data_IF_656667090672
#
_entry.id   IF_656667090672
#
_cell.length_a   1.000
_cell.length_b   1.000
_cell.length_c   1.000
_cell.angle_alpha   90.00
_cell.angle_beta   90.00
_cell.angle_gamma   90.00
#
_symmetry.space_group_name_H-M   'P 1'
#
loop_
_entity.id
_entity.type
_entity.pdbx_description
1 polymer ?
#
# COMPACT_ATOMS: atom_id res chain seq x y z
N UNK A 1 73.73 -5.44 29.30
CA UNK A 1 73.90 -4.02 28.63
C UNK A 1 73.28 -3.57 28.04
N UNK A 2 72.28 -3.66 27.49
CA UNK A 2 71.89 -3.09 26.45
C UNK A 2 71.54 -1.29 26.02
N UNK A 3 71.62 -0.48 25.61
CA UNK A 3 71.88 0.81 25.16
C UNK A 3 70.68 0.73 24.86
N UNK A 4 69.37 1.43 24.84
CA UNK A 4 68.80 1.90 24.20
C UNK A 4 68.76 3.23 23.45
N UNK A 5 68.90 3.24 21.79
CA UNK A 5 68.80 4.44 20.71
C UNK A 5 67.02 4.94 20.74
N UNK A 6 66.96 6.30 21.51
CA UNK A 6 65.66 7.01 21.17
C UNK A 6 65.29 7.77 20.11
N UNK A 7 64.22 6.97 19.43
CA UNK A 7 63.93 7.66 18.10
C UNK A 7 62.40 9.04 18.70
N UNK A 8 62.97 10.21 18.24
CA UNK A 8 62.25 11.72 18.44
C UNK A 8 60.51 11.29 17.84
N UNK A 9 59.56 12.03 18.92
CA UNK A 9 58.64 12.21 18.11
C UNK A 9 57.90 13.20 16.86
N UNK A 10 57.24 12.52 15.94
CA UNK A 10 57.02 12.73 15.13
C UNK A 10 56.07 13.71 15.17
N UNK A 11 55.88 14.87 15.11
CA UNK A 11 55.02 15.97 15.27
C UNK A 11 54.16 16.35 13.86
N UNK A 12 52.38 16.29 13.58
CA UNK A 12 51.52 16.42 13.11
C UNK A 12 52.03 17.79 12.36
N UNK A 13 51.86 18.03 11.18
CA UNK A 13 51.27 19.70 10.66
C UNK A 13 50.24 20.23 10.76
N UNK A 14 49.97 21.57 11.07
CA UNK A 14 49.41 22.08 11.60
C UNK A 14 48.38 22.40 10.24
N UNK A 15 47.02 21.67 10.28
CA UNK A 15 46.02 22.42 9.39
C UNK A 15 45.05 23.20 9.91
N UNK A 16 44.65 24.38 9.26
CA UNK A 16 43.97 25.50 9.65
C UNK A 16 42.74 25.47 9.04
N UNK A 17 41.66 25.07 10.31
CA UNK A 17 40.04 25.22 10.13
C UNK A 17 39.66 26.12 9.85
N UNK A 18 38.88 25.94 8.41
CA UNK A 18 37.91 26.74 7.73
C UNK A 18 37.26 27.76 9.56
N UNK A 19 37.44 28.97 9.07
CA UNK A 19 36.48 30.23 10.35
C UNK A 19 35.02 29.49 9.80
N UNK A 20 34.23 29.23 10.74
CA UNK A 20 32.60 29.02 10.40
C UNK A 20 32.21 30.24 10.64
N UNK A 21 31.37 31.03 9.98
CA UNK A 21 31.06 32.42 9.76
C UNK A 21 29.49 32.02 10.58
N UNK A 22 29.74 32.57 11.95
CA UNK A 22 28.31 32.48 12.35
C UNK A 22 27.28 33.10 11.48
N UNK A 23 26.26 32.92 11.32
CA UNK A 23 25.29 34.43 10.72
C UNK A 23 24.61 35.08 11.73
N UNK A 24 24.43 36.03 11.89
CA UNK A 24 23.74 36.95 13.21
C UNK A 24 22.62 36.70 13.55
N UNK A 25 22.41 36.23 14.59
CA UNK A 25 21.16 36.51 15.24
C UNK A 25 20.08 37.32 15.25
N UNK A 26 18.66 37.15 14.04
CA UNK A 26 18.00 38.25 13.79
C UNK A 26 16.88 38.08 15.16
N UNK A 27 16.75 38.86 15.87
CA UNK A 27 16.25 39.01 16.79
C UNK A 27 14.50 39.23 16.46
N UNK A 28 13.51 37.71 16.91
CA UNK A 28 12.47 37.76 16.27
C UNK A 28 11.86 37.76 17.79
N UNK A 29 10.71 39.02 17.97
CA UNK A 29 9.87 38.93 19.31
C UNK A 29 9.01 38.29 19.39
N UNK A 30 8.79 37.32 20.44
CA UNK A 30 7.70 36.60 20.94
C UNK A 30 6.79 37.33 20.07
N UNK A 31 5.83 36.92 19.53
CA UNK A 31 4.01 37.34 19.27
C UNK A 31 3.71 36.67 20.37
N UNK A 32 3.06 37.02 21.72
CA UNK A 32 2.26 36.19 22.60
C UNK A 32 0.78 36.07 22.32
N UNK A 33 0.60 35.38 21.73
CA UNK A 33 -0.83 34.71 21.34
C UNK A 33 -1.46 34.15 22.88
N UNK A 34 -2.62 35.33 22.91
CA UNK A 34 -3.36 34.82 24.01
C UNK A 34 -4.16 33.56 23.94
N UNK A 35 -4.09 32.39 24.29
CA UNK A 35 -4.60 31.35 23.86
C UNK A 35 -6.36 31.74 25.17
N UNK A 36 -7.10 31.51 24.32
CA UNK A 36 -8.34 31.53 25.24
C UNK A 36 -8.73 30.09 25.30
N UNK A 37 -9.31 30.06 27.20
CA UNK A 37 -9.48 29.30 27.87
C UNK A 37 -10.82 28.64 27.89
N UNK A 38 -11.29 28.27 26.51
CA UNK A 38 -12.97 27.43 26.44
C UNK A 38 -12.89 26.09 26.81
N UNK A 39 -13.25 26.08 28.08
CA UNK A 39 -13.37 24.57 28.44
C UNK A 39 -14.54 24.58 27.77
N UNK A 40 -14.62 23.61 26.56
CA UNK A 40 -15.92 22.79 26.16
C UNK A 40 -15.90 21.53 27.17
N UNK A 41 -16.45 22.09 28.46
CA UNK A 41 -17.22 20.25 29.69
C UNK A 41 -18.15 19.49 28.45
N UNK A 42 -17.95 18.56 27.60
CA UNK A 42 -18.92 17.43 27.11
C UNK A 42 -19.38 16.61 28.56
N UNK A 43 -20.57 16.62 28.53
CA UNK A 43 -21.12 15.70 29.74
C UNK A 43 -21.25 14.11 28.45
N UNK A 44 -20.24 13.89 29.46
CA UNK A 44 -20.64 12.08 28.58
C UNK A 44 -21.78 11.65 29.89
N UNK A 45 -22.51 11.57 30.04
CA UNK A 45 -23.66 11.07 29.84
C UNK A 45 -24.14 9.52 29.17
N UNK A 46 -23.13 8.73 30.14
CA UNK A 46 -23.70 7.24 29.60
C UNK A 46 -25.06 6.69 30.26
N UNK A 47 -26.15 7.28 29.89
CA UNK A 47 -27.48 6.31 30.48
C UNK A 47 -28.49 6.73 29.06
N UNK A 48 -28.72 5.36 28.43
CA UNK A 48 -29.97 4.58 27.84
C UNK A 48 -29.81 3.44 26.73
N UNK A 49 -29.84 2.18 27.03
CA UNK A 49 -29.29 1.52 26.57
C UNK A 49 -30.97 1.09 26.20
N UNK A 50 -31.92 1.80 25.11
CA UNK A 50 -32.66 1.20 24.36
C UNK A 50 -32.16 0.38 23.77
N UNK A 51 -32.64 -1.02 23.92
CA UNK A 51 -33.37 -2.19 23.53
C UNK A 51 -33.78 -2.00 22.21
N UNK A 52 -33.21 -2.15 20.98
CA UNK A 52 -34.35 -2.00 19.40
C UNK A 52 -34.97 -3.40 19.52
N UNK A 53 -36.03 -3.89 19.55
CA UNK A 53 -36.77 -5.10 19.75
C UNK A 53 -36.77 -5.18 18.05
N UNK A 54 -36.04 -5.93 17.47
CA UNK A 54 -36.41 -6.26 15.77
C UNK A 54 -37.68 -6.99 16.07
N UNK A 55 -38.32 -6.80 14.83
CA UNK A 55 -39.54 -7.90 15.15
C UNK A 55 -39.39 -9.21 14.40
N UNK A 56 -39.53 -10.18 14.81
CA UNK A 56 -39.54 -12.00 14.00
C UNK A 56 -40.42 -11.95 12.99
N UNK A 57 -40.21 -11.67 11.56
CA UNK A 57 -40.23 -12.34 10.35
C UNK A 57 -40.31 -13.69 10.26
N UNK A 58 -40.89 -14.60 10.98
CA UNK A 58 -40.61 -16.21 10.19
C UNK A 58 -41.78 -16.25 8.73
N UNK A 59 -40.26 -16.71 7.82
CA UNK A 59 -41.25 -16.60 6.79
C UNK A 59 -40.87 -18.48 6.39
N UNK A 60 -41.92 -18.96 6.43
CA UNK A 60 -42.45 -20.56 6.35
C UNK A 60 -42.54 -20.42 4.99
N UNK A 61 -41.83 -21.40 4.03
CA UNK A 61 -41.95 -21.26 2.65
C UNK A 61 -42.29 -23.23 2.58
N UNK A 62 -43.27 -23.23 2.42
CA UNK A 62 -43.42 -24.73 2.34
C UNK A 62 -42.46 -25.57 1.14
N UNK A 63 -42.61 -26.55 1.28
CA UNK A 63 -42.40 -28.14 0.29
C UNK A 63 -43.68 -27.71 -0.65
N UNK A 64 -43.20 -28.07 -1.82
CA UNK A 64 -44.27 -28.14 -2.81
C UNK A 64 -43.64 -28.67 -4.06
N UNK A 65 -43.54 -29.96 -3.79
CA UNK A 65 -43.44 -31.38 -4.99
C UNK A 65 -44.20 -30.91 -6.46
N UNK A 66 -43.70 -30.81 -7.56
CA UNK A 66 -44.39 -31.17 -8.98
C UNK A 66 -43.13 -31.13 -9.80
N UNK A 67 -43.63 -31.81 -11.08
CA UNK A 67 -42.95 -32.84 -12.10
C UNK A 67 -42.30 -32.16 -12.92
N UNK A 68 -41.05 -32.79 -13.82
CA UNK A 68 -41.04 -33.06 -14.96
C UNK A 68 -41.40 -32.30 -15.82
N UNK A 69 -41.07 -31.34 -17.01
CA UNK A 69 -40.62 -30.53 -17.67
C UNK A 69 -39.53 -30.16 -18.49
N UNK A 70 -38.83 -31.39 -18.92
CA UNK A 70 -37.49 -31.18 -19.80
C UNK A 70 -37.90 -29.51 -20.77
N UNK A 71 -36.62 -28.78 -20.56
CA UNK A 71 -36.15 -27.76 -21.78
C UNK A 71 -34.36 -27.64 -21.38
N UNK A 72 -33.58 -28.24 -22.71
CA UNK A 72 -32.16 -28.20 -22.38
C UNK A 72 -32.08 -26.47 -22.75
N UNK A 73 -31.65 -25.71 -21.91
CA UNK A 73 -31.17 -24.76 -21.50
C UNK A 73 -29.76 -24.88 -20.80
N UNK A 74 -28.68 -24.58 -21.82
CA UNK A 74 -26.80 -24.52 -21.31
C UNK A 74 -27.09 -24.43 -20.06
N UNK A 75 -26.71 -24.70 -19.12
CA UNK A 75 -26.48 -24.26 -17.66
C UNK A 75 -25.11 -23.56 -17.16
N UNK A 76 -24.81 -22.36 -17.72
CA UNK A 76 -23.48 -21.70 -17.34
C UNK A 76 -23.85 -20.72 -16.03
N UNK A 77 -24.47 -21.37 -15.10
CA UNK A 77 -24.79 -21.32 -13.42
C UNK A 77 -23.76 -22.63 -12.75
N UNK A 78 -22.57 -22.16 -13.32
CA UNK A 78 -21.43 -22.90 -12.08
C UNK A 78 -21.51 -21.22 -10.83
N UNK A 79 -22.50 -22.10 -9.65
CA UNK A 79 -22.76 -21.49 -8.46
C UNK A 79 -21.96 -20.57 -8.41
N UNK A 80 -22.25 -19.66 -7.97
CA UNK A 80 -21.24 -18.36 -7.20
C UNK A 80 -20.91 -18.65 -6.30
N UNK A 81 -21.16 -19.93 -5.75
CA UNK A 81 -20.97 -19.99 -4.35
C UNK A 81 -19.42 -18.76 -3.67
N UNK A 82 -19.95 -17.99 -2.71
CA UNK A 82 -19.09 -17.04 -2.07
C UNK A 82 -17.86 -18.27 -0.98
N UNK A 83 -16.79 -17.67 -1.32
CA UNK A 83 -15.78 -18.50 -0.62
C UNK A 83 -15.28 -17.29 1.33
N UNK A 84 -14.92 -18.05 1.54
CA UNK A 84 -14.72 -17.85 3.23
C UNK A 84 -12.96 -17.39 3.08
N UNK A 85 -12.84 -15.48 3.86
CA UNK A 85 -12.04 -15.33 3.90
C UNK A 85 -10.92 -15.17 4.49
N UNK A 86 -9.98 -15.61 4.21
CA UNK A 86 -8.61 -15.52 5.39
C UNK A 86 -8.70 -17.12 5.85
N UNK A 87 -9.50 -18.19 5.02
CA UNK A 87 -9.38 -19.39 5.96
C UNK A 87 -8.30 -20.10 4.51
N UNK A 88 -7.29 -20.90 5.30
CA UNK A 88 -5.82 -21.27 4.75
C UNK A 88 -5.78 -22.58 5.22
N UNK A 89 -5.50 -23.51 4.15
CA UNK A 89 -5.35 -24.75 4.54
C UNK A 89 -3.78 -24.75 4.02
N UNK A 90 -3.10 -25.29 4.81
CA UNK A 90 -1.62 -25.27 4.57
C UNK A 90 -1.60 -26.76 4.12
N UNK A 91 -3.02 -27.99 4.29
CA UNK A 91 -2.43 -28.78 3.72
C UNK A 91 -3.03 -29.73 2.08
N UNK A 92 -3.20 -28.34 1.87
CA UNK A 92 -3.99 -27.68 0.25
C UNK A 92 -2.70 -26.80 -0.75
N UNK A 93 -1.97 -26.74 0.27
CA UNK A 93 -0.98 -25.67 -0.76
C UNK A 93 0.29 -26.75 -1.05
N UNK A 94 0.12 -27.00 -2.51
CA UNK A 94 1.71 -27.57 -3.26
C UNK A 94 2.77 -26.93 -2.98
N UNK A 95 3.56 -27.82 -2.27
CA UNK A 95 5.30 -26.93 -1.42
C UNK A 95 5.80 -26.61 -3.15
N UNK A 96 5.67 -27.04 -4.46
CA UNK A 96 5.76 -26.87 -5.87
C UNK A 96 5.86 -25.12 -5.81
N UNK A 97 4.30 -25.53 -5.93
CA UNK A 97 3.68 -24.00 -6.29
C UNK A 97 4.80 -22.63 -5.41
N UNK A 98 4.76 -23.37 -4.53
CA UNK A 98 5.81 -21.76 -3.56
C UNK A 98 7.34 -22.25 -4.07
N UNK A 99 7.87 -23.12 -4.45
CA UNK A 99 9.24 -22.89 -5.33
C UNK A 99 9.09 -22.00 -6.60
N UNK A 100 7.86 -22.00 -7.34
CA UNK A 100 7.96 -21.70 -8.98
C UNK A 100 7.48 -20.21 -8.07
N UNK A 101 6.44 -20.08 -7.34
CA UNK A 101 6.64 -18.11 -6.88
C UNK A 101 8.19 -17.68 -6.57
N UNK A 102 9.01 -18.17 -5.20
CA UNK A 102 10.17 -17.71 -5.07
C UNK A 102 10.81 -17.38 -6.04
N UNK A 103 10.92 -18.66 -7.17
CA UNK A 103 11.71 -18.46 -8.29
C UNK A 103 11.76 -17.42 -9.12
N UNK A 104 10.15 -17.18 -9.42
CA UNK A 104 9.69 -16.11 -10.25
C UNK A 104 9.70 -14.58 -9.59
N UNK A 105 9.46 -14.82 -8.68
CA UNK A 105 10.00 -13.55 -7.51
C UNK A 105 11.18 -12.60 -7.77
N UNK A 106 12.17 -13.94 -7.08
CA UNK A 106 13.76 -13.61 -7.54
C UNK A 106 14.32 -13.58 -8.86
N UNK A 107 13.21 -13.37 -9.87
CA UNK A 107 13.75 -13.57 -11.19
C UNK A 107 13.32 -12.26 -11.32
N UNK A 108 12.34 -11.67 -11.39
CA UNK A 108 11.10 -10.42 -11.29
C UNK A 108 12.42 -9.22 -10.49
N UNK A 109 12.46 -9.55 -9.31
CA UNK A 109 13.52 -8.67 -8.45
C UNK A 109 15.01 -8.09 -9.15
N UNK A 110 14.85 -9.81 -9.62
CA UNK A 110 16.80 -9.43 -9.74
C UNK A 110 16.45 -8.44 -11.36
N UNK A 111 15.48 -8.46 -12.00
CA UNK A 111 15.50 -8.39 -13.47
C UNK A 111 15.00 -6.66 -12.91
N UNK A 112 14.14 -6.23 -12.08
CA UNK A 112 14.07 -5.27 -11.70
C UNK A 112 15.54 -4.31 -10.86
N UNK A 113 16.05 -4.90 -10.57
CA UNK A 113 17.39 -4.47 -9.95
C UNK A 113 17.81 -4.10 -11.05
N UNK A 114 18.75 -5.21 -12.05
CA UNK A 114 19.37 -4.79 -12.92
C UNK A 114 19.32 -3.74 -14.12
N UNK A 115 18.20 -3.53 -14.47
CA UNK A 115 17.20 -2.26 -15.20
C UNK A 115 16.86 -1.44 -14.83
N UNK A 116 16.88 -1.20 -13.59
CA UNK A 116 16.22 0.19 -12.74
C UNK A 116 16.49 0.54 -11.57
N UNK A 117 17.19 -0.41 -10.74
CA UNK A 117 17.95 0.03 -9.19
C UNK A 117 19.57 -0.09 -9.70
N UNK A 118 19.93 -0.55 -10.42
CA UNK A 118 22.04 -0.52 -10.35
C UNK A 118 22.07 0.59 -11.56
N UNK A 119 22.80 1.09 -11.29
CA UNK A 119 23.59 2.00 -12.35
C UNK A 119 24.53 1.56 -12.55
N UNK A 120 25.69 1.02 -12.55
CA UNK A 120 26.40 0.29 -12.91
C UNK A 120 26.18 -0.74 -13.84
N UNK A 121 25.23 -1.46 -14.02
CA UNK A 121 24.53 -1.98 -15.01
C UNK A 121 23.80 -1.61 -15.83
N UNK A 122 23.93 0.25 -15.87
CA UNK A 122 23.11 0.25 -16.77
C UNK A 122 21.59 0.49 -16.93
N UNK A 123 21.36 0.54 -15.47
CA UNK A 123 19.77 0.79 -15.01
C UNK A 123 19.45 1.90 -15.49
N UNK A 124 18.35 2.19 -15.64
CA UNK A 124 17.32 3.37 -16.22
C UNK A 124 17.06 4.20 -14.98
N UNK A 125 16.25 3.83 -14.29
CA UNK A 125 15.97 4.18 -12.71
C UNK A 125 16.36 5.51 -11.98
N UNK A 126 17.68 5.78 -12.32
CA UNK A 126 18.24 6.97 -12.10
C UNK A 126 18.17 7.86 -13.41
N UNK A 127 18.27 7.42 -14.55
CA UNK A 127 18.18 8.67 -15.42
C UNK A 127 16.81 9.46 -15.48
N UNK A 128 15.85 8.39 -15.16
CA UNK A 128 14.09 8.70 -14.37
C UNK A 128 14.42 9.96 -13.46
N UNK A 129 14.92 9.63 -12.31
CA UNK A 129 14.94 10.25 -11.23
C UNK A 129 15.98 11.70 -11.45
N UNK A 130 16.75 11.66 -11.80
CA UNK A 130 17.54 12.79 -12.48
C UNK A 130 16.48 13.52 -13.31
N UNK A 131 16.07 13.35 -14.01
CA UNK A 131 15.19 13.87 -15.25
C UNK A 131 13.94 14.56 -14.64
N UNK A 132 13.32 13.63 -13.66
CA UNK A 132 12.18 14.62 -12.47
C UNK A 132 13.16 15.55 -11.59
N UNK A 133 13.94 15.28 -10.84
CA UNK A 133 14.86 15.92 -9.76
C UNK A 133 15.16 17.03 -10.35
N UNK A 134 15.48 17.32 -11.95
CA UNK A 134 16.13 18.50 -12.65
C UNK A 134 15.10 19.53 -12.94
N UNK A 135 13.55 19.38 -12.65
CA UNK A 135 12.36 20.24 -12.95
C UNK A 135 12.28 21.04 -12.07
N UNK A 136 13.02 20.78 -10.40
CA UNK A 136 12.93 21.65 -9.52
C UNK A 136 13.79 21.16 -8.50
N UNK A 137 14.61 22.54 -7.46
CA UNK A 137 15.39 22.48 -6.55
C UNK A 137 14.53 21.96 -5.31
N UNK A 138 13.35 22.31 -5.10
CA UNK A 138 12.56 21.76 -3.88
C UNK A 138 12.26 20.23 -3.74
N UNK A 139 12.63 19.73 -3.38
CA UNK A 139 12.53 18.16 -2.85
C UNK A 139 10.84 17.94 -2.53
N UNK A 140 10.24 18.81 -1.99
CA UNK A 140 8.42 18.88 -1.67
C UNK A 140 8.13 18.84 -3.52
N UNK A 141 8.55 19.46 -4.33
CA UNK A 141 7.86 19.52 -6.03
C UNK A 141 8.44 18.27 -6.00
N UNK A 142 9.82 17.62 -6.16
CA UNK A 142 10.33 16.37 -6.63
C UNK A 142 9.42 15.17 -6.25
N UNK A 143 9.10 15.61 -4.78
CA UNK A 143 8.08 14.18 -4.39
C UNK A 143 7.03 13.95 -4.93
N UNK A 144 5.93 15.35 -4.66
CA UNK A 144 4.79 15.74 -5.27
C UNK A 144 4.88 15.32 -7.11
N UNK A 145 6.06 15.37 -7.55
CA UNK A 145 5.93 15.06 -8.94
C UNK A 145 5.53 13.22 -9.22
N UNK A 146 7.00 12.86 -8.57
CA UNK A 146 7.25 11.13 -8.79
C UNK A 146 5.85 10.58 -7.86
N UNK A 147 5.05 11.25 -7.15
CA UNK A 147 3.96 10.55 -6.18
C UNK A 147 2.52 10.67 -7.64
N UNK A 148 2.49 12.42 -8.45
CA UNK A 148 1.86 12.10 -9.64
C UNK A 148 1.95 11.42 -10.68
N UNK A 149 3.37 11.15 -11.26
CA UNK A 149 3.95 10.01 -12.28
C UNK A 149 2.99 8.83 -11.88
N UNK A 150 3.60 8.43 -10.74
CA UNK A 150 2.81 7.11 -9.68
C UNK A 150 1.22 6.72 -9.89
N UNK A 151 0.96 8.22 -9.55
CA UNK A 151 -0.79 7.93 -9.33
C UNK A 151 -1.20 7.64 -11.00
N UNK A 152 -0.76 8.71 -11.78
CA UNK A 152 -1.06 8.68 -13.46
C UNK A 152 -1.08 7.63 -13.69
N UNK A 153 0.34 6.79 -13.86
CA UNK A 153 0.65 5.34 -14.59
C UNK A 153 -0.46 4.36 -13.48
N UNK A 154 -0.34 4.24 -12.30
CA UNK A 154 -0.85 3.41 -11.90
C UNK A 154 -2.30 3.20 -11.67
N UNK A 155 -2.88 4.44 -11.59
CA UNK A 155 -4.51 4.47 -11.77
C UNK A 155 -5.10 4.39 -13.44
N UNK A 156 -4.07 4.89 -13.88
CA UNK A 156 -4.70 4.78 -15.66
C UNK A 156 -4.27 3.81 -16.39
N UNK A 157 -3.31 2.61 -15.78
CA UNK A 157 -2.99 0.93 -16.07
C UNK A 157 -4.28 0.32 -14.96
N UNK A 158 -4.68 0.69 -14.14
CA UNK A 158 -6.05 0.10 -13.59
C UNK A 158 -7.15 0.17 -13.94
N UNK A 159 -7.34 1.70 -15.23
CA UNK A 159 -8.45 1.87 -15.43
C UNK A 159 -8.69 1.16 -17.10
N UNK A 160 -7.52 1.00 -17.40
CA UNK A 160 -7.32 0.43 -18.86
C UNK A 160 -7.19 -1.17 -18.45
N UNK A 161 -7.33 -1.95 -17.64
CA UNK A 161 -7.31 -3.29 -16.84
C UNK A 161 -8.24 -4.36 -18.38
N UNK A 162 -9.35 -4.10 -17.93
CA UNK A 162 -11.00 -4.78 -19.07
C UNK A 162 -10.43 -4.46 -20.73
N UNK A 163 -9.50 -3.71 -21.06
CA UNK A 163 -8.99 -3.32 -22.43
C UNK A 163 -8.02 -4.56 -22.52
N UNK A 164 -7.00 -4.07 -21.64
CA UNK A 164 -5.94 -4.80 -21.88
C UNK A 164 -5.78 -6.09 -21.72
N UNK A 165 -6.53 -6.53 -21.04
CA UNK A 165 -6.87 -8.19 -20.31
C UNK A 165 -7.31 -9.28 -22.03
N UNK A 166 -8.15 -8.10 -22.28
CA UNK A 166 -8.58 -8.69 -23.80
C UNK A 166 -7.43 -8.71 -24.89
N UNK A 167 -6.74 -7.88 -25.12
CA UNK A 167 -6.01 -7.70 -25.99
C UNK A 167 -4.46 -8.58 -25.76
N UNK A 168 -4.22 -8.95 -24.51
CA UNK A 168 -2.64 -9.53 -23.88
C UNK A 168 -3.04 -10.72 -23.07
N UNK A 169 -4.19 -10.83 -22.71
CA UNK A 169 -4.85 -11.56 -21.72
C UNK A 169 -4.16 -11.36 -20.26
N UNK A 170 -5.24 -11.83 -19.21
CA UNK A 170 -4.92 -11.08 -17.20
C UNK A 170 -3.69 -11.29 -17.30
N UNK A 171 -3.10 -12.87 -17.13
CA UNK A 171 -1.88 -12.62 -16.75
C UNK A 171 -0.60 -11.71 -17.42
N UNK A 172 -0.83 -11.64 -18.71
CA UNK A 172 0.55 -10.47 -19.12
C UNK A 172 0.18 -9.29 -18.65
N UNK A 173 -1.30 -9.07 -18.78
CA UNK A 173 -1.51 -7.48 -18.31
C UNK A 173 -1.05 -7.23 -17.24
N UNK A 174 -0.95 -8.13 -16.26
CA UNK A 174 -0.47 -7.62 -14.71
C UNK A 174 0.50 -8.07 -14.40
N UNK A 175 1.48 -8.44 -14.91
CA UNK A 175 3.39 -8.82 -15.58
C UNK A 175 3.33 -7.27 -15.86
N UNK A 176 2.86 -6.88 -16.93
CA UNK A 176 2.84 -5.33 -17.12
C UNK A 176 2.56 -4.51 -15.88
N UNK A 177 1.82 -4.37 -15.37
CA UNK A 177 1.06 -3.45 -14.70
C UNK A 177 2.17 -3.61 -13.51
N UNK A 178 2.53 -5.08 -12.97
CA UNK A 178 3.20 -4.89 -11.95
C UNK A 178 5.13 -3.89 -12.31
N UNK A 179 5.32 -4.75 -13.59
CA UNK A 179 6.65 -4.37 -13.99
C UNK A 179 6.85 -3.09 -14.85
N UNK A 180 5.95 -2.12 -14.60
CA UNK A 180 5.63 -0.71 -15.12
C UNK A 180 5.24 0.18 -13.12
N UNK A 181 4.53 -0.58 -12.49
CA UNK A 181 4.10 0.15 -11.19
C UNK A 181 5.36 -0.03 -10.21
N UNK A 182 5.94 -1.11 -10.07
CA UNK A 182 7.03 -1.53 -8.90
C UNK A 182 8.19 -0.66 -9.80
N UNK A 183 8.62 -0.37 -10.20
CA UNK A 183 9.64 0.69 -10.18
C UNK A 183 9.69 1.83 -10.18
N UNK A 184 8.81 2.23 -10.72
CA UNK A 184 7.84 3.37 -10.35
C UNK A 184 7.31 3.97 -8.78
N UNK A 185 6.73 3.39 -8.24
CA UNK A 185 6.86 2.46 -6.77
C UNK A 185 8.21 3.20 -5.86
N UNK A 186 8.78 1.85 -6.42
CA UNK A 186 10.22 1.41 -5.59
C UNK A 186 10.86 3.20 -5.63
N UNK A 187 11.23 3.83 -7.03
CA UNK A 187 11.70 4.85 -7.14
C UNK A 187 11.22 6.48 -5.95
N UNK A 188 10.00 6.47 -6.09
CA UNK A 188 8.99 7.30 -5.24
C UNK A 188 9.59 7.05 -3.52
N UNK A 189 9.35 5.55 -3.33
CA UNK A 189 9.83 5.39 -2.06
C UNK A 189 11.07 6.03 -1.18
N UNK A 190 12.23 5.44 -2.48
CA UNK A 190 13.31 5.51 -2.30
C UNK A 190 14.25 6.62 -1.93
N UNK A 191 13.43 7.61 -2.98
CA UNK A 191 13.46 9.13 -2.87
C UNK A 191 13.15 9.82 -1.78
N UNK A 192 11.63 9.49 -1.16
CA UNK A 192 11.36 9.57 -0.10
C UNK A 192 11.95 9.60 1.02
N UNK A 193 12.33 8.47 0.95
CA UNK A 193 13.44 7.69 2.26
C UNK A 193 14.69 8.83 2.47
N UNK A 194 15.50 9.14 1.19
CA UNK A 194 16.54 9.23 0.95
C UNK A 194 16.24 11.12 1.30
N UNK A 195 15.18 11.82 1.22
CA UNK A 195 15.01 13.37 1.20
C UNK A 195 14.01 13.21 2.59
N UNK A 196 14.08 12.23 3.52
CA UNK A 196 12.67 12.70 4.64
C UNK A 196 12.55 13.54 5.34
N UNK A 197 13.99 14.31 5.89
CA UNK A 197 13.80 15.32 6.48
C UNK A 197 14.12 16.80 5.69
N UNK A 198 14.39 16.77 4.28
CA UNK A 198 14.65 18.03 3.42
C UNK A 198 13.98 18.57 3.40
N UNK A 199 12.69 18.65 3.96
CA UNK A 199 11.44 19.36 3.50
C UNK A 199 10.79 20.40 4.93
N UNK A 200 10.06 20.98 4.67
CA UNK A 200 9.16 22.07 5.55
C UNK A 200 9.00 20.92 6.92
N UNK A 201 9.16 20.86 8.11
CA UNK A 201 8.74 20.33 9.24
C UNK A 201 7.49 20.78 9.50
N UNK A 202 6.46 20.74 9.56
CA UNK A 202 5.31 21.21 10.25
C UNK A 202 5.22 20.53 11.89
N UNK A 203 5.46 19.58 11.69
CA UNK A 203 5.02 19.01 13.35
C UNK A 203 6.09 18.37 13.47
N UNK A 204 7.04 17.80 14.99
CA UNK A 204 7.89 17.48 15.86
C UNK A 204 6.84 16.47 17.11
N UNK A 205 6.90 15.23 16.61
CA UNK A 205 6.31 14.52 17.48
C UNK A 205 6.99 13.37 18.62
N UNK A 206 8.45 13.40 17.57
CA UNK A 206 9.02 11.99 18.00
C UNK A 206 9.33 12.00 19.85
N UNK A 207 9.78 12.90 20.30
CA UNK A 207 9.68 12.69 21.65
C UNK A 207 8.27 13.09 22.21
N UNK A 208 7.08 12.50 21.75
CA UNK A 208 5.87 13.11 22.91
C UNK A 208 5.90 11.51 23.27
N UNK A 209 5.87 10.80 24.47
CA UNK A 209 5.99 9.64 25.08
C UNK A 209 4.34 9.06 24.75
N UNK A 210 4.71 7.53 24.37
CA UNK A 210 3.70 6.90 24.39
C UNK A 210 2.82 6.84 22.23
N UNK A 211 3.82 8.26 21.76
CA UNK A 211 3.44 8.21 20.79
C UNK A 211 4.17 7.30 19.46
N UNK A 212 5.01 6.32 19.78
CA UNK A 212 6.02 5.75 19.23
C UNK A 212 4.57 4.24 19.00
N UNK A 213 4.48 4.21 20.57
CA UNK A 213 3.65 2.61 20.90
C UNK A 213 2.38 2.91 19.81
N UNK A 214 1.38 4.29 20.21
CA UNK A 214 0.55 4.22 19.13
C UNK A 214 0.66 3.94 17.53
N UNK A 215 1.24 4.51 17.46
CA UNK A 215 1.98 4.25 15.47
C UNK A 215 2.41 3.21 15.00
N UNK A 216 2.86 2.21 15.85
CA UNK A 216 3.43 0.46 16.06
C UNK A 216 1.83 0.35 16.18
N UNK A 217 1.27 0.41 17.00
CA UNK A 217 -0.02 -0.19 17.26
C UNK A 217 -1.07 0.29 16.21
N UNK A 218 -1.11 0.96 15.42
CA UNK A 218 -2.20 1.47 14.27
C UNK A 218 -1.48 0.77 13.30
N UNK A 219 0.02 0.58 13.26
CA UNK A 219 0.43 0.25 11.76
C UNK A 219 0.00 -1.71 11.65
N UNK A 220 -0.11 -2.27 13.20
CA UNK A 220 -0.27 -3.45 12.90
C UNK A 220 -1.52 -4.06 13.17
N UNK A 221 -2.52 -3.52 13.71
CA UNK A 221 -3.93 -3.15 13.48
C UNK A 221 -4.45 -3.10 12.09
N UNK A 222 -3.33 -1.91 10.98
CA UNK A 222 -3.83 -2.29 9.63
C UNK A 222 -2.98 -3.41 9.12
N UNK A 223 -1.88 -4.05 9.30
CA UNK A 223 -1.82 -5.04 8.45
C UNK A 223 -2.07 -6.49 9.15
N UNK A 224 -2.72 -6.48 10.11
CA UNK A 224 -3.87 -7.30 10.58
C UNK A 224 -5.29 -7.72 9.94
N UNK A 225 -5.60 -6.42 9.44
CA UNK A 225 -6.70 -6.23 8.69
C UNK A 225 -6.41 -6.46 7.28
N UNK A 226 -5.08 -6.17 7.03
CA UNK A 226 -4.76 -6.68 5.10
C UNK A 226 -4.77 -7.44 5.14
N UNK A 227 -4.06 -8.61 5.95
CA UNK A 227 -3.99 -10.04 6.09
C UNK A 227 -4.82 -10.80 5.17
N UNK A 228 -6.65 -10.73 5.42
CA UNK A 228 -7.76 -11.18 4.81
C UNK A 228 -7.80 -11.03 3.16
N UNK A 229 -7.22 -9.60 3.01
CA UNK A 229 -7.15 -8.78 1.78
C UNK A 229 -6.18 -9.31 0.63
N UNK A 230 -5.19 -9.92 0.84
CA UNK A 230 -3.94 -10.42 -0.33
C UNK A 230 -3.66 -11.89 0.02
N UNK A 231 -4.98 -12.50 0.80
CA UNK A 231 -4.70 -13.95 0.65
C UNK A 231 -5.10 -14.16 -0.93
N UNK A 232 -4.34 -15.54 -1.23
CA UNK A 232 -4.11 -16.13 -2.05
C UNK A 232 -3.07 -15.64 -3.16
N UNK A 233 -1.45 -15.35 -2.43
CA UNK A 233 -0.45 -14.85 -3.12
C UNK A 233 -0.04 -15.31 -4.10
N UNK A 234 -0.09 -16.73 -4.72
CA UNK A 234 0.39 -17.58 -5.71
C UNK A 234 -0.95 -16.90 -7.08
N UNK A 235 -1.89 -16.09 -6.98
CA UNK A 235 -2.53 -15.76 -7.80
C UNK A 235 -2.03 -13.85 -7.89
N UNK A 236 -1.82 -13.51 -6.59
CA UNK A 236 -0.94 -12.15 -6.66
C UNK A 236 -0.02 -11.98 -7.73
N UNK A 237 0.75 -13.09 -7.50
CA UNK A 237 1.90 -12.77 -8.22
C UNK A 237 2.18 -13.48 -9.71
N UNK A 238 0.30 -13.64 -9.72
CA UNK A 238 0.85 -14.19 -11.14
C UNK A 238 1.10 -15.95 -11.88
N UNK A 239 1.96 -16.43 -11.08
CA UNK A 239 1.84 -17.45 -10.71
C UNK A 239 0.04 -18.70 -11.38
N UNK A 240 -0.42 -18.58 -10.48
CA UNK A 240 -1.38 -18.97 -10.90
C UNK A 240 -2.58 -17.85 -11.96
N UNK A 241 -3.76 -18.66 -12.41
CA UNK A 241 -4.73 -17.51 -12.68
C UNK A 241 -5.36 -16.61 -11.53
N UNK A 242 -6.09 -15.23 -12.86
CA UNK A 242 -6.49 -14.59 -11.65
C UNK A 242 -7.90 -14.61 -11.28
N UNK A 243 -8.35 -15.22 -10.53
CA UNK A 243 -9.96 -15.32 -10.10
C UNK A 243 -10.73 -14.47 -9.84
N UNK A 244 -12.14 -14.03 -10.02
CA UNK A 244 -12.76 -13.50 -8.88
C UNK A 244 -13.06 -13.95 -7.46
N UNK A 245 -12.80 -13.66 -6.42
CA UNK A 245 -13.31 -14.17 -5.00
C UNK A 245 -14.40 -13.12 -4.49
N UNK A 246 -15.84 -13.78 -4.76
CA UNK A 246 -17.14 -13.37 -4.33
C UNK A 246 -16.73 -13.73 -2.06
N UNK A 247 -15.94 -12.73 -1.47
CA UNK A 247 -16.31 -13.38 -0.14
C UNK A 247 -17.49 -13.27 0.66
N UNK A 248 -18.10 -13.93 1.42
CA UNK A 248 -19.19 -14.28 1.77
C UNK A 248 -19.22 -14.13 3.24
N UNK A 249 -17.70 -14.02 3.71
CA UNK A 249 -17.72 -13.83 5.45
C UNK A 249 -16.20 -13.03 5.84
N UNK A 250 -15.27 -13.08 7.28
CA UNK A 250 -14.89 -11.80 7.47
C UNK A 250 -14.77 -10.61 6.95
N UNK A 251 -13.99 -9.70 7.15
CA UNK A 251 -13.77 -8.25 6.96
C UNK A 251 -13.99 -8.11 5.92
N UNK A 252 -13.57 -8.53 4.86
CA UNK A 252 -13.62 -8.07 2.82
C UNK A 252 -15.42 -8.09 2.82
N UNK A 253 -16.39 -8.84 3.38
CA UNK A 253 -17.62 -9.04 3.08
C UNK A 253 -18.00 -7.52 3.60
N UNK A 254 -17.78 -7.25 4.74
CA UNK A 254 -18.34 -5.68 5.24
C UNK A 254 -17.21 -4.79 4.65
N UNK A 255 -16.09 -4.56 4.35
CA UNK A 255 -15.84 -3.53 3.60
C UNK A 255 -16.31 -2.95 2.02
N UNK A 256 -16.65 -4.11 1.57
CA UNK A 256 -17.02 -4.13 0.07
C UNK A 256 -18.18 -2.86 0.10
N UNK A 257 -18.11 -2.31 -1.14
CA UNK A 257 -19.37 -1.50 -1.32
C UNK A 257 -20.25 -1.86 -1.43
N UNK A 258 -21.38 -1.62 -0.82
CA UNK A 258 -22.56 -2.51 -1.59
C UNK A 258 -22.74 -1.86 -2.99
N UNK A 259 -22.79 -2.79 -3.76
CA UNK A 259 -22.68 -2.75 -5.22
C UNK A 259 -24.38 -2.25 -5.14
N UNK A 260 -24.38 -1.43 -5.92
CA UNK A 260 -26.27 -1.10 -5.95
C UNK A 260 -27.03 -2.03 -6.81
N UNK A 261 -27.74 -2.55 -5.80
CA UNK A 261 -28.49 -3.71 -6.62
C UNK A 261 -29.37 -2.33 -7.98
N UNK A 262 -29.52 -3.31 -9.22
CA UNK A 262 -30.11 -2.69 -10.09
C UNK A 262 -31.90 -1.96 -9.31
N UNK A 263 -31.73 -0.76 -9.87
CA UNK A 263 -32.91 -0.17 -9.18
C UNK A 263 -34.18 -1.06 -10.33
N UNK A 264 -35.23 -1.53 -9.93
CA UNK A 264 -35.77 -2.22 -10.53
C UNK A 264 -37.09 -1.71 -11.69
N UNK A 265 -36.57 -0.24 -11.71
CA UNK A 265 -37.11 0.47 -12.48
C UNK A 265 -36.96 0.74 -14.15
N UNK A 266 -35.54 0.09 -14.28
CA UNK A 266 -35.69 0.08 -16.34
C UNK A 266 -36.08 -1.11 -16.42
N UNK A 267 -37.44 -1.31 -16.06
CA UNK A 267 -38.16 -2.55 -16.84
C UNK A 267 -39.60 -2.67 -17.77
N UNK A 268 -39.98 -1.16 -17.47
CA UNK A 268 -41.02 -0.73 -18.23
C UNK A 268 -40.86 0.53 -18.97
N UNK A 269 -40.73 0.47 -20.59
CA UNK A 269 -41.11 1.20 -21.48
C UNK A 269 -41.11 0.45 -22.84
N UNK A 270 -42.23 -0.14 -23.55
CA UNK A 270 -42.70 -0.26 -25.05
C UNK A 270 -40.89 -0.30 -25.66
#
# INVERSE_FOLDING_TARGET
>A
MAVASATPPFSPPYLSSPRHRRPDAISLRPFSISAPNCLLQLPLSLNSLHIFRRPRFAAEASIGDRESGGSTSVSDDEGLVGEDAAVFDLSEQKLTSWVYFTVILGVVLFVLNVVWIDNSAGGVGKAFLDAVSGISDSHEVVMLLLTLIFAIVHSGLASLRDQGEKLVGERAFRVLFAGVSLPLAVSTVVYFINHRYDGVQLWQLQSVPGLHQLVWLSSFVSFFFLYPSTFNLLEVAAVDKPKMHLWETGIIRITRHPQVAPSPWHNTVN
#
